data_IF_671204154851
#
_entry.id   IF_671204154851
#
_cell.length_a   1.000
_cell.length_b   1.000
_cell.length_c   1.000
_cell.angle_alpha   90.00
_cell.angle_beta   90.00
_cell.angle_gamma   90.00
#
_symmetry.space_group_name_H-M   'P 1'
#
loop_
_entity.id
_entity.type
_entity.pdbx_description
1 polymer ?
#
# COMPACT_ATOMS: atom_id res chain seq x y z
N UNK A 1 -19.95 2.43 -16.64
CA UNK A 1 -18.90 1.83 -17.51
C UNK A 1 -19.12 -0.28 -17.28
N UNK A 2 -18.03 -0.06 -18.84
CA UNK A 2 -18.81 -1.71 -19.29
C UNK A 2 -17.36 -2.57 -19.21
N UNK A 3 -17.76 -3.48 -18.65
CA UNK A 3 -16.05 -4.36 -18.29
C UNK A 3 -16.80 -6.10 -18.91
N UNK A 4 -15.58 -6.44 -19.13
CA UNK A 4 -15.38 -7.88 -20.07
C UNK A 4 -14.41 -8.30 -19.45
N UNK A 5 -14.68 -9.99 -18.55
CA UNK A 5 -13.31 -10.66 -17.94
C UNK A 5 -13.43 -11.77 -19.54
N UNK A 6 -12.52 -12.08 -19.85
CA UNK A 6 -12.14 -12.95 -20.80
C UNK A 6 -11.13 -14.17 -20.15
N UNK A 7 -12.13 -15.23 -19.64
CA UNK A 7 -10.95 -16.26 -18.74
C UNK A 7 -9.89 -16.77 -19.26
N UNK A 8 -9.45 -17.87 -18.50
CA UNK A 8 -8.72 -18.84 -19.20
C UNK A 8 -9.01 -19.70 -20.12
N UNK A 9 -10.26 -20.38 -20.05
CA UNK A 9 -11.38 -20.98 -20.98
C UNK A 9 -11.63 -20.34 -22.12
N UNK A 10 -11.34 -19.13 -22.62
CA UNK A 10 -11.69 -18.62 -23.53
C UNK A 10 -10.61 -18.36 -24.52
N UNK A 11 -10.58 -18.78 -25.92
CA UNK A 11 -9.75 -18.68 -26.72
C UNK A 11 -9.14 -19.91 -27.85
N UNK A 12 -8.35 -19.82 -28.91
CA UNK A 12 -7.74 -19.58 -28.93
C UNK A 12 -7.34 -18.11 -29.90
N UNK A 13 -7.18 -17.04 -30.01
CA UNK A 13 -7.97 -15.93 -31.09
C UNK A 13 -6.55 -14.37 -30.71
N UNK A 14 -6.34 -13.70 -32.04
CA UNK A 14 -5.65 -12.11 -31.77
C UNK A 14 -6.81 -11.42 -31.73
N UNK A 15 -6.87 -10.24 -31.39
CA UNK A 15 -7.25 -8.80 -31.42
C UNK A 15 -6.55 -7.85 -31.55
N UNK A 16 -7.35 -6.62 -32.08
CA UNK A 16 -6.46 -5.71 -32.61
C UNK A 16 -7.84 -4.34 -32.20
N UNK A 17 -9.00 -4.81 -31.72
CA UNK A 17 -9.91 -4.05 -31.56
C UNK A 17 -11.14 -5.14 -30.46
N UNK A 18 -11.71 -3.94 -30.04
CA UNK A 18 -12.63 -4.35 -29.07
C UNK A 18 -14.14 -3.36 -29.73
N UNK A 19 -15.17 -3.82 -29.36
CA UNK A 19 -16.46 -3.23 -29.68
C UNK A 19 -17.66 -3.63 -28.67
N UNK A 20 -18.58 -2.56 -28.43
CA UNK A 20 -19.30 -2.63 -27.51
C UNK A 20 -20.61 -2.08 -28.22
N UNK A 21 -21.24 -3.58 -28.34
CA UNK A 21 -22.53 -3.97 -29.04
C UNK A 21 -23.70 -3.50 -28.48
N UNK A 22 -24.82 -3.09 -28.87
CA UNK A 22 -26.23 -3.31 -28.21
C UNK A 22 -26.67 -4.21 -28.36
N UNK A 23 -26.84 -5.48 -27.84
CA UNK A 23 -27.73 -6.90 -27.81
C UNK A 23 -28.87 -6.23 -28.88
N UNK A 24 -30.05 -5.55 -28.15
CA UNK A 24 -31.35 -5.74 -28.80
C UNK A 24 -31.36 -4.90 -29.73
N UNK A 25 -30.45 -4.35 -30.49
CA UNK A 25 -30.52 -3.02 -31.53
C UNK A 25 -29.31 -3.62 -32.66
N UNK A 26 -28.51 -4.79 -32.15
CA UNK A 26 -27.13 -4.76 -33.35
C UNK A 26 -26.59 -3.75 -33.13
N UNK A 27 -26.70 -2.66 -32.96
CA UNK A 27 -25.65 -0.99 -33.26
C UNK A 27 -24.60 -0.89 -31.97
N UNK A 28 -23.86 -1.06 -32.98
CA UNK A 28 -22.37 -0.98 -32.13
C UNK A 28 -21.92 0.80 -31.73
N UNK A 29 -22.39 0.57 -30.29
CA UNK A 29 -22.19 1.85 -29.09
C UNK A 29 -20.70 2.20 -29.38
N UNK A 30 -19.84 1.69 -29.35
CA UNK A 30 -18.31 2.18 -29.27
C UNK A 30 -17.46 0.91 -29.85
N UNK A 31 -16.10 1.36 -30.11
CA UNK A 31 -14.89 0.64 -30.39
C UNK A 31 -13.84 1.52 -30.30
N UNK A 32 -12.68 0.64 -29.97
CA UNK A 32 -11.69 0.69 -29.21
C UNK A 32 -10.51 0.07 -30.45
N UNK A 33 -9.63 0.35 -30.93
CA UNK A 33 -8.65 0.02 -31.24
C UNK A 33 -7.27 -0.22 -30.53
N UNK A 34 -6.85 -1.20 -30.18
CA UNK A 34 -5.50 -2.02 -29.69
C UNK A 34 -4.34 -2.11 -30.16
N UNK A 35 -3.46 -2.17 -29.96
CA UNK A 35 -2.29 -3.29 -30.31
C UNK A 35 -2.93 -4.96 -30.66
N UNK A 36 -2.22 -5.29 -31.55
CA UNK A 36 -2.35 -6.34 -31.44
C UNK A 36 -1.98 -7.46 -30.30
N UNK A 37 -3.25 -7.88 -29.76
CA UNK A 37 -3.19 -9.02 -28.39
C UNK A 37 -3.41 -10.55 -28.98
N UNK A 38 -3.14 -11.06 -27.83
CA UNK A 38 -3.31 -12.41 -27.99
C UNK A 38 -4.24 -13.15 -26.99
N UNK A 39 -5.54 -13.53 -27.30
CA UNK A 39 -6.23 -14.01 -25.90
C UNK A 39 -5.96 -15.88 -26.42
N UNK A 40 -5.20 -16.81 -25.12
CA UNK A 40 -4.99 -18.28 -25.22
C UNK A 40 -5.83 -18.89 -24.35
N UNK A 41 -6.15 -20.03 -24.63
CA UNK A 41 -6.89 -20.75 -24.18
C UNK A 41 -5.82 -21.86 -23.13
N UNK A 42 -6.49 -21.87 -21.68
CA UNK A 42 -5.41 -23.48 -21.07
C UNK A 42 -5.95 -24.07 -21.67
N UNK A 43 -4.76 -25.14 -21.89
CA UNK A 43 -5.00 -26.16 -22.68
C UNK A 43 -3.87 -26.97 -22.26
N UNK A 44 -3.62 -28.56 -22.98
CA UNK A 44 -2.83 -29.55 -22.27
C UNK A 44 -1.05 -29.41 -21.96
N UNK A 45 -0.65 -28.88 -20.75
CA UNK A 45 0.53 -28.17 -20.66
C UNK A 45 0.47 -26.82 -20.57
N UNK A 46 -0.47 -26.16 -21.23
CA UNK A 46 -0.33 -24.51 -21.50
C UNK A 46 -1.26 -23.70 -20.77
N UNK A 47 -0.93 -22.79 -20.21
CA UNK A 47 -1.60 -21.91 -19.23
C UNK A 47 -2.33 -21.02 -20.16
N UNK A 48 -3.29 -20.68 -19.87
CA UNK A 48 -4.20 -19.23 -20.86
C UNK A 48 -3.94 -17.91 -19.94
N UNK A 49 -4.18 -17.39 -20.05
CA UNK A 49 -4.14 -15.81 -20.04
C UNK A 49 -5.37 -15.30 -19.72
N UNK A 50 -5.47 -14.45 -18.50
CA UNK A 50 -6.69 -13.52 -18.44
C UNK A 50 -6.48 -12.53 -18.73
N UNK A 51 -7.81 -12.00 -19.45
CA UNK A 51 -7.84 -10.41 -19.69
C UNK A 51 -9.05 -10.07 -19.46
N UNK A 52 -9.21 -8.69 -19.01
CA UNK A 52 -10.04 -8.00 -18.13
C UNK A 52 -10.16 -6.58 -19.43
N UNK A 53 -10.86 -6.35 -19.57
CA UNK A 53 -11.39 -5.11 -20.36
C UNK A 53 -12.25 -4.53 -19.92
N UNK A 54 -12.37 -2.61 -19.97
CA UNK A 54 -12.99 -1.78 -19.66
C UNK A 54 -13.34 -0.83 -20.28
N UNK A 55 -14.52 -0.73 -20.68
CA UNK A 55 -15.17 0.80 -21.37
C UNK A 55 -15.75 1.87 -20.74
N UNK A 56 -15.58 2.87 -20.36
CA UNK A 56 -16.00 4.43 -19.73
C UNK A 56 -16.56 4.91 -21.00
N UNK A 57 -17.96 5.25 -20.81
CA UNK A 57 -18.33 6.04 -21.71
C UNK A 57 -19.04 7.39 -20.93
N UNK A 58 -19.10 8.20 -21.37
CA UNK A 58 -20.18 9.14 -21.31
C UNK A 58 -21.27 9.15 -21.76
N UNK A 59 -22.62 9.17 -21.19
CA UNK A 59 -23.71 9.34 -21.71
C UNK A 59 -24.14 10.91 -21.45
N UNK A 60 -24.21 11.97 -22.44
CA UNK A 60 -24.57 12.97 -22.41
C UNK A 60 -26.15 12.95 -22.79
N UNK A 61 -27.08 13.02 -21.80
CA UNK A 61 -28.86 12.86 -21.81
C UNK A 61 -29.28 11.43 -21.57
N UNK A 62 -28.13 10.46 -21.05
CA UNK A 62 -28.75 9.22 -20.67
C UNK A 62 -29.47 9.41 -19.32
N UNK A 63 -29.16 10.11 -17.94
CA UNK A 63 -30.07 11.01 -17.13
C UNK A 63 -31.37 10.86 -17.59
N UNK A 64 -31.62 11.99 -18.42
CA UNK A 64 -32.81 11.96 -19.17
C UNK A 64 -33.13 10.86 -19.36
N UNK A 65 -33.06 9.93 -19.87
CA UNK A 65 -33.55 8.78 -20.71
C UNK A 65 -34.08 8.02 -19.80
N UNK A 66 -33.07 7.26 -19.08
CA UNK A 66 -33.18 6.17 -17.37
C UNK A 66 -33.67 6.87 -16.35
N UNK A 67 -33.80 7.89 -16.32
CA UNK A 67 -34.01 8.23 -14.77
C UNK A 67 -32.55 7.85 -13.94
N UNK A 68 -31.76 7.39 -14.16
CA UNK A 68 -30.61 7.35 -13.05
C UNK A 68 -29.55 8.32 -13.03
N UNK A 69 -29.48 8.63 -12.24
CA UNK A 69 -28.45 9.64 -11.69
C UNK A 69 -27.25 9.21 -10.90
N UNK A 70 -26.59 8.16 -11.51
CA UNK A 70 -25.09 8.26 -10.80
C UNK A 70 -24.09 9.15 -11.23
N UNK A 71 -24.21 10.70 -10.31
CA UNK A 71 -23.01 11.04 -10.51
C UNK A 71 -21.85 10.71 -10.09
N UNK A 72 -20.73 11.35 -11.12
CA UNK A 72 -18.85 10.61 -10.62
C UNK A 72 -18.36 10.65 -9.36
N UNK A 73 -19.38 11.38 -8.70
CA UNK A 73 -18.83 11.43 -7.28
C UNK A 73 -19.31 10.34 -6.02
N UNK A 74 -20.21 9.14 -7.41
CA UNK A 74 -20.87 8.31 -6.05
C UNK A 74 -19.87 7.07 -6.67
N UNK A 75 -19.19 6.73 -7.76
CA UNK A 75 -18.83 5.78 -7.77
C UNK A 75 -17.01 6.27 -7.37
N UNK A 76 -16.70 7.46 -7.48
CA UNK A 76 -15.31 7.88 -6.95
C UNK A 76 -15.61 7.59 -5.48
N UNK A 77 -16.45 7.91 -4.60
CA UNK A 77 -16.77 7.52 -2.96
C UNK A 77 -16.16 6.06 -2.95
N UNK A 78 -17.01 5.69 -4.32
CA UNK A 78 -17.24 3.58 -3.73
C UNK A 78 -15.56 3.20 -4.22
N UNK A 79 -14.94 3.88 -5.18
CA UNK A 79 -13.61 3.36 -5.56
C UNK A 79 -12.81 4.03 -3.90
N UNK A 80 -12.61 4.81 -3.74
CA UNK A 80 -11.56 5.30 -3.02
C UNK A 80 -12.19 4.46 -1.54
N UNK A 81 -13.64 4.35 -0.55
CA UNK A 81 -13.50 3.20 0.27
C UNK A 81 -13.06 1.84 -0.29
N UNK A 82 -13.11 1.27 -1.20
CA UNK A 82 -11.87 0.10 -1.81
C UNK A 82 -11.17 -0.10 -1.53
N UNK A 83 -10.23 1.01 -2.01
CA UNK A 83 -8.97 1.25 -1.97
C UNK A 83 -9.09 1.50 -0.46
N UNK A 84 -8.89 2.26 0.02
CA UNK A 84 -8.67 2.43 1.75
C UNK A 84 -9.27 0.78 2.49
N UNK A 85 -10.06 0.17 2.37
CA UNK A 85 -10.32 -1.07 2.73
C UNK A 85 -9.56 -2.03 2.32
N UNK A 86 -8.71 -1.98 1.22
CA UNK A 86 -7.53 -2.86 0.78
C UNK A 86 -6.68 -2.41 1.36
N UNK A 87 -5.46 -1.26 1.41
CA UNK A 87 -4.86 -1.16 2.43
C UNK A 87 -4.65 -1.03 3.83
N UNK A 88 -5.97 -1.41 4.74
CA UNK A 88 -6.47 -1.15 5.80
C UNK A 88 -6.29 -3.10 6.10
N UNK A 89 -6.94 -3.64 5.10
CA UNK A 89 -7.06 -4.87 5.54
C UNK A 89 -5.75 -5.87 5.54
N UNK A 90 -4.76 -5.16 3.90
CA UNK A 90 -3.10 -5.62 4.44
C UNK A 90 -2.88 -5.09 5.61
N UNK A 91 -2.72 -3.72 5.96
CA UNK A 91 -2.07 -3.65 7.23
C UNK A 91 -2.65 -4.56 8.49
N UNK A 92 -3.30 -4.80 8.91
CA UNK A 92 -4.24 -5.72 9.60
C UNK A 92 -3.38 -7.01 9.53
N UNK A 93 -3.22 -7.79 8.23
CA UNK A 93 -2.81 -9.27 7.38
C UNK A 93 -1.73 -9.41 7.87
N UNK A 94 -0.72 -8.06 7.88
CA UNK A 94 0.65 -7.99 8.40
C UNK A 94 0.90 -7.70 9.79
N UNK A 95 -0.04 -6.90 10.67
CA UNK A 95 -0.32 -7.07 12.19
C UNK A 95 -0.37 -8.94 12.72
N UNK A 96 -1.33 -9.20 11.79
CA UNK A 96 -1.15 -10.95 12.83
C UNK A 96 0.19 -11.58 12.42
N UNK A 97 0.93 -10.85 11.54
CA UNK A 97 1.79 -12.06 11.11
C UNK A 97 3.18 -11.41 11.64
N UNK A 98 3.41 -10.08 11.92
CA UNK A 98 4.54 -9.20 12.39
C UNK A 98 4.35 -8.41 14.18
N UNK A 99 3.00 -8.52 14.69
CA UNK A 99 2.63 -8.25 15.68
C UNK A 99 2.60 -6.61 15.85
N UNK A 100 3.07 -5.63 16.72
CA UNK A 100 3.03 -4.10 16.68
C UNK A 100 3.81 -3.92 16.13
N UNK A 101 5.34 -4.52 16.31
CA UNK A 101 6.34 -3.84 15.28
C UNK A 101 7.35 -5.41 15.18
N UNK A 102 8.29 -5.44 13.92
CA UNK A 102 9.06 -6.11 13.72
C UNK A 102 10.28 -6.03 12.74
N UNK A 103 11.37 -5.89 12.96
CA UNK A 103 12.71 -5.58 12.01
C UNK A 103 13.45 -6.46 11.85
N UNK A 104 14.53 -6.27 10.97
CA UNK A 104 14.99 -7.45 9.99
C UNK A 104 16.41 -7.59 9.93
N UNK A 105 17.11 -8.16 10.58
CA UNK A 105 18.65 -7.58 10.91
C UNK A 105 18.99 -6.70 11.73
N UNK A 106 19.91 -6.14 10.87
CA UNK A 106 20.14 -4.77 11.84
C UNK A 106 19.37 -3.82 11.17
N UNK A 107 18.23 -3.27 10.65
CA UNK A 107 17.42 -2.33 10.20
C UNK A 107 17.07 -1.43 11.55
N UNK A 108 17.11 -0.30 11.45
CA UNK A 108 16.55 0.75 12.66
C UNK A 108 17.28 0.47 13.86
N UNK A 109 18.59 -0.81 13.81
CA UNK A 109 19.35 -0.51 15.15
C UNK A 109 20.00 0.65 15.75
N UNK A 110 19.48 0.85 16.85
CA UNK A 110 20.47 2.61 17.13
C UNK A 110 21.76 2.11 17.69
N UNK A 111 22.73 2.80 16.99
CA UNK A 111 24.01 2.52 17.37
C UNK A 111 24.69 3.79 17.85
N UNK A 112 25.91 4.00 18.50
CA UNK A 112 27.33 5.22 18.84
C UNK A 112 28.49 5.02 18.19
N UNK A 113 28.78 6.07 17.29
CA UNK A 113 30.32 5.82 17.20
C UNK A 113 30.74 7.31 18.01
N UNK A 114 31.65 6.99 19.07
CA UNK A 114 32.21 8.32 19.78
C UNK A 114 30.56 9.19 20.37
N UNK A 115 30.73 10.49 20.11
CA UNK A 115 29.52 10.84 20.60
C UNK A 115 28.31 11.02 19.84
N UNK A 116 28.05 10.94 18.54
CA UNK A 116 27.24 10.64 17.45
C UNK A 116 26.60 9.19 17.11
N UNK A 117 24.81 9.22 18.09
CA UNK A 117 24.53 8.51 17.85
C UNK A 117 23.68 8.30 16.13
N UNK A 118 23.33 7.34 15.92
CA UNK A 118 23.03 7.05 14.67
C UNK A 118 21.59 5.96 14.63
N UNK A 119 21.27 5.63 13.49
CA UNK A 119 19.73 4.84 13.56
C UNK A 119 20.61 3.76 12.26
N UNK A 120 20.61 2.41 11.95
CA UNK A 120 21.15 1.47 10.74
C UNK A 120 20.09 1.46 9.72
N UNK A 121 20.70 1.82 8.36
CA UNK A 121 19.39 1.32 7.49
C UNK A 121 19.31 -0.10 7.47
N UNK A 122 18.00 -0.15 6.80
CA UNK A 122 17.33 -1.38 6.74
C UNK A 122 15.96 -1.67 6.37
N UNK A 123 14.94 -2.96 6.77
CA UNK A 123 13.84 -3.00 6.65
C UNK A 123 12.79 -2.83 8.10
N UNK A 124 11.69 -2.55 8.47
CA UNK A 124 10.64 -2.82 9.67
C UNK A 124 9.38 -3.18 9.09
N UNK A 125 8.76 -3.44 10.16
CA UNK A 125 6.97 -3.42 10.19
C UNK A 125 7.17 -2.69 11.61
N UNK A 126 5.85 -1.82 11.41
CA UNK A 126 5.36 -0.71 12.68
C UNK A 126 3.62 -0.50 12.37
N UNK A 127 2.98 -1.17 13.13
CA UNK A 127 1.47 -1.32 12.97
C UNK A 127 0.93 -1.73 11.91
N UNK A 128 1.86 -2.89 11.46
CA UNK A 128 1.34 -3.10 9.79
C UNK A 128 1.52 -2.80 8.72
N UNK A 129 2.42 -1.40 9.04
CA UNK A 129 3.21 -0.44 7.44
C UNK A 129 4.87 -0.84 7.66
N UNK A 130 5.00 -1.36 6.48
CA UNK A 130 6.51 -1.51 6.01
C UNK A 130 7.17 -0.54 5.71
N UNK A 131 8.24 -0.28 6.37
CA UNK A 131 9.03 1.40 6.02
C UNK A 131 10.39 0.59 5.75
N UNK A 132 11.27 0.93 4.92
CA UNK A 132 12.39 1.27 4.91
C UNK A 132 13.12 2.38 4.94
N UNK A 133 14.69 2.41 5.25
CA UNK A 133 15.50 3.32 5.84
C UNK A 133 16.74 2.97 4.73
N UNK A 134 16.61 3.47 4.10
CA UNK A 134 17.48 3.43 2.89
C UNK A 134 19.44 3.88 3.17
N UNK A 135 19.28 4.58 4.08
CA UNK A 135 21.29 4.84 4.62
C UNK A 135 21.24 4.78 6.28
N UNK A 136 22.05 5.14 6.80
CA UNK A 136 22.07 5.04 7.43
C UNK A 136 22.28 7.08 8.34
N UNK A 137 20.87 6.43 9.01
CA UNK A 137 20.69 8.27 9.50
C UNK A 137 21.38 8.85 10.75
N UNK A 138 21.94 9.67 11.00
CA UNK A 138 22.93 10.62 12.26
C UNK A 138 21.34 10.98 12.97
N UNK A 139 21.21 11.00 14.32
CA UNK A 139 20.21 11.54 15.40
C UNK A 139 20.98 12.34 16.34
N UNK A 140 20.22 13.56 16.78
CA UNK A 140 20.77 14.34 17.95
C UNK A 140 20.17 14.09 18.79
N UNK A 141 21.04 13.77 20.15
CA UNK A 141 20.40 13.66 21.39
C UNK A 141 20.83 14.39 22.25
N UNK A 142 19.64 14.96 22.05
CA UNK A 142 20.13 16.61 23.73
C UNK A 142 20.22 16.36 25.30
N UNK A 143 18.83 15.69 25.08
CA UNK A 143 18.49 14.99 26.67
C UNK A 143 18.47 13.79 27.00
N UNK A 144 18.71 13.21 27.87
CA UNK A 144 18.64 11.78 29.14
C UNK A 144 17.93 12.04 29.74
N UNK A 145 17.60 10.66 30.46
CA UNK A 145 16.93 9.53 29.65
C UNK A 145 16.08 9.79 28.76
N UNK A 146 15.75 9.19 27.28
CA UNK A 146 15.18 9.17 26.48
C UNK A 146 15.19 8.18 25.63
N UNK A 147 13.93 7.99 24.72
CA UNK A 147 13.99 6.81 23.10
C UNK A 147 13.83 7.38 22.42
N UNK A 148 14.30 6.52 20.84
CA UNK A 148 14.21 6.71 20.09
C UNK A 148 13.10 6.43 19.26
N UNK A 149 12.49 6.81 18.28
CA UNK A 149 10.84 6.68 18.26
C UNK A 149 10.74 6.40 16.46
N UNK A 150 10.65 5.27 15.93
CA UNK A 150 9.87 5.37 14.49
C UNK A 150 8.28 5.71 14.42
N UNK A 151 8.44 6.88 13.56
CA UNK A 151 6.90 7.40 12.95
C UNK A 151 6.61 6.85 11.72
N UNK A 152 5.62 5.95 11.74
CA UNK A 152 4.99 5.71 10.30
C UNK A 152 3.82 6.10 10.05
N UNK A 153 3.71 6.35 8.79
CA UNK A 153 2.17 6.99 7.97
C UNK A 153 1.72 6.51 6.78
N UNK A 154 0.50 5.67 6.40
CA UNK A 154 0.39 5.40 5.18
C UNK A 154 -0.38 6.99 4.24
N UNK A 155 0.06 7.36 3.48
CA UNK A 155 -0.03 9.28 3.14
C UNK A 155 0.33 8.81 1.64
N UNK A 156 -0.28 9.48 0.51
CA UNK A 156 -0.34 9.92 -0.77
C UNK A 156 -1.38 11.04 -1.03
N UNK A 157 -1.15 11.60 -2.49
CA UNK A 157 -1.91 12.57 -3.33
C UNK A 157 -2.91 12.41 -4.18
N UNK A 158 -3.39 13.14 -4.53
CA UNK A 158 -4.20 12.36 -6.34
C UNK A 158 -3.51 11.92 -6.93
N UNK A 159 -2.20 12.53 -7.11
CA UNK A 159 -1.58 12.46 -8.66
C UNK A 159 -0.08 12.08 -8.15
N UNK A 160 -0.20 11.53 -6.67
CA UNK A 160 1.30 10.81 -6.53
C UNK A 160 0.77 9.59 -6.14
N UNK A 161 2.14 8.38 -6.02
CA UNK A 161 1.94 6.98 -5.85
C UNK A 161 1.66 7.07 -4.02
N UNK A 162 0.93 6.41 -3.74
CA UNK A 162 0.57 6.23 -2.04
C UNK A 162 1.75 5.22 -1.44
N UNK A 163 2.37 5.81 -0.19
CA UNK A 163 3.23 4.73 0.32
C UNK A 163 3.49 5.39 1.54
N UNK A 164 4.66 3.95 2.59
CA UNK A 164 5.02 4.65 4.18
C UNK A 164 5.60 5.75 3.69
N UNK A 165 5.69 6.45 4.88
CA UNK A 165 6.40 7.90 5.32
C UNK A 165 6.64 7.72 6.74
N UNK A 166 8.12 7.96 6.69
CA UNK A 166 9.01 7.21 8.41
C UNK A 166 9.80 8.53 8.38
N UNK A 167 9.80 8.58 9.46
CA UNK A 167 10.37 9.30 10.61
C UNK A 167 11.18 9.33 11.78
N UNK A 168 12.69 9.05 12.01
CA UNK A 168 12.81 8.94 13.41
C UNK A 168 12.98 10.34 14.36
N UNK A 169 12.49 10.19 15.44
CA UNK A 169 12.23 10.79 16.67
C UNK A 169 12.76 10.71 17.70
N UNK A 170 13.45 11.73 18.22
CA UNK A 170 14.01 11.28 19.91
C UNK A 170 12.88 12.61 20.80
N UNK A 171 12.57 11.45 21.44
CA UNK A 171 11.24 11.84 22.64
C UNK A 171 11.84 10.86 23.97
N UNK A 172 10.78 11.77 24.94
CA UNK A 172 10.59 10.67 26.43
C UNK A 172 9.47 9.72 25.80
N UNK A 173 8.55 10.36 25.23
CA UNK A 173 7.28 9.30 25.09
C UNK A 173 6.67 9.96 24.27
N UNK A 174 6.10 9.46 23.26
CA UNK A 174 4.88 9.50 21.81
C UNK A 174 3.87 8.26 22.22
N UNK A 175 2.65 8.73 21.74
CA UNK A 175 1.83 8.00 21.27
C UNK A 175 1.47 8.51 19.70
N UNK A 176 0.68 7.19 19.47
CA UNK A 176 -0.45 6.80 18.04
C UNK A 176 -1.02 8.39 17.62
N UNK A 177 -1.15 9.05 16.81
CA UNK A 177 -1.63 10.17 16.96
C UNK A 177 -1.92 10.71 15.24
N UNK A 178 -2.54 11.33 15.37
CA UNK A 178 -3.57 11.62 14.01
C UNK A 178 -2.91 13.60 13.26
N UNK A 179 -2.52 13.52 12.26
CA UNK A 179 -2.19 14.68 11.82
C UNK A 179 -2.47 14.77 10.22
N UNK A 180 -3.20 16.28 10.03
CA UNK A 180 -3.44 16.58 8.68
C UNK A 180 -4.68 15.29 8.61
N UNK A 181 -5.28 14.47 9.29
CA UNK A 181 -6.34 13.69 8.85
C UNK A 181 -5.86 12.38 8.54
N UNK A 182 -4.08 12.33 8.90
CA UNK A 182 -3.48 10.80 8.44
C UNK A 182 -2.74 10.37 9.66
N UNK A 183 -3.32 9.21 9.82
CA UNK A 183 -2.92 8.50 10.79
C UNK A 183 -1.34 8.19 11.29
N UNK A 184 -1.01 8.46 12.21
CA UNK A 184 0.46 8.12 12.21
C UNK A 184 0.90 7.26 13.64
N UNK A 185 1.46 5.91 13.54
CA UNK A 185 1.45 4.79 14.71
C UNK A 185 3.42 4.83 14.74
N UNK A 186 3.68 4.92 16.04
CA UNK A 186 4.88 5.10 16.71
C UNK A 186 5.16 3.80 17.51
N UNK A 187 6.94 3.83 17.90
CA UNK A 187 7.19 2.29 18.01
C UNK A 187 8.63 2.89 18.42
N UNK A 188 8.95 2.69 19.99
CA UNK A 188 10.15 2.65 20.80
C UNK A 188 11.28 1.54 19.49
N UNK A 189 12.32 2.07 18.73
CA UNK A 189 13.47 1.29 18.29
C UNK A 189 14.07 0.82 19.68
N UNK A 190 14.55 2.30 20.93
CA UNK A 190 15.72 1.74 21.23
C UNK A 190 15.32 2.99 22.62
N UNK A 191 15.95 2.81 23.77
CA UNK A 191 15.66 3.71 24.84
C UNK A 191 17.63 4.30 24.92
N UNK A 192 18.20 5.42 25.52
CA UNK A 192 19.14 6.09 25.62
C UNK A 192 19.16 6.18 27.18
N UNK A 193 19.89 5.61 27.73
CA UNK A 193 19.95 5.76 29.65
C UNK A 193 20.61 7.45 29.98
N UNK A 194 20.67 7.88 30.92
CA UNK A 194 21.19 8.62 31.52
C UNK A 194 22.81 9.06 30.91
N UNK A 195 23.09 8.16 31.10
CA UNK A 195 24.62 7.19 30.71
C UNK A 195 25.09 7.34 29.38
N UNK A 196 23.82 6.97 28.44
CA UNK A 196 24.27 7.45 27.06
C UNK A 196 24.37 5.47 26.92
N UNK A 197 24.02 4.64 27.45
CA UNK A 197 23.76 3.23 26.63
C UNK A 197 22.53 3.30 25.94
N UNK A 198 22.78 2.22 25.35
CA UNK A 198 21.56 2.04 24.56
C UNK A 198 21.43 0.47 24.45
N UNK A 199 19.80 0.69 24.92
CA UNK A 199 18.96 -0.24 25.01
C UNK A 199 17.89 -1.04 23.49
N UNK A 200 17.62 -1.80 23.29
CA UNK A 200 17.95 -2.05 22.03
C UNK A 200 16.29 -2.80 22.33
N UNK A 201 15.06 -1.96 21.64
CA UNK A 201 13.69 -2.28 22.08
C UNK A 201 12.97 -3.04 20.69
N UNK A 202 13.72 -3.18 19.71
CA UNK A 202 13.26 -3.57 18.50
C UNK A 202 12.73 -5.06 18.59
N UNK A 203 11.80 -5.43 18.56
CA UNK A 203 11.39 -6.94 18.38
C UNK A 203 11.89 -7.53 16.70
N UNK A 204 11.99 -8.57 16.77
CA UNK A 204 12.52 -9.53 15.78
C UNK A 204 12.25 -10.58 15.02
N UNK A 205 11.78 -10.69 14.08
CA UNK A 205 11.07 -12.25 13.35
C UNK A 205 9.74 -11.61 12.82
N UNK A 206 8.95 -12.91 12.98
CA UNK A 206 7.63 -12.53 13.37
C UNK A 206 7.08 -12.85 14.48
N UNK A 207 5.30 -12.64 14.95
CA UNK A 207 5.26 -12.76 16.07
C UNK A 207 5.38 -13.88 16.89
N UNK A 208 5.19 -15.15 16.15
CA UNK A 208 5.56 -16.68 16.09
C UNK A 208 7.05 -16.98 16.89
N UNK A 209 8.26 -16.06 16.02
CA UNK A 209 9.20 -15.98 16.92
C UNK A 209 9.71 -14.92 17.92
N UNK A 210 8.55 -14.59 17.64
CA UNK A 210 8.65 -12.84 19.19
C UNK A 210 8.10 -13.60 20.34
N UNK A 211 7.64 -14.96 20.47
CA UNK A 211 6.80 -15.21 21.51
C UNK A 211 7.68 -16.77 21.90
N UNK A 212 8.52 -16.93 20.99
CA UNK A 212 9.33 -18.17 21.56
C UNK A 212 10.24 -17.98 22.31
#
# INVERSE_FOLDING_TARGET
VHSVVLGADVGDFSFNWIGLLNKASGTLAMIVHAPLQQKLKTAEGQQGNVLTRSFLMEYNGAQAETGINTPAETWQIDFTARMAGMDERQRLENIDIFGAAAFFGDGYLVGKSGNQFYVTKGTGYVAGLRTTLAENLNITVTTRPVKVWLDVCWTGTLTSVWGVQSRITVADNLADYVQNGVQHYVFAVAGIDENGNITDLRPKGTLNEQQA
#
